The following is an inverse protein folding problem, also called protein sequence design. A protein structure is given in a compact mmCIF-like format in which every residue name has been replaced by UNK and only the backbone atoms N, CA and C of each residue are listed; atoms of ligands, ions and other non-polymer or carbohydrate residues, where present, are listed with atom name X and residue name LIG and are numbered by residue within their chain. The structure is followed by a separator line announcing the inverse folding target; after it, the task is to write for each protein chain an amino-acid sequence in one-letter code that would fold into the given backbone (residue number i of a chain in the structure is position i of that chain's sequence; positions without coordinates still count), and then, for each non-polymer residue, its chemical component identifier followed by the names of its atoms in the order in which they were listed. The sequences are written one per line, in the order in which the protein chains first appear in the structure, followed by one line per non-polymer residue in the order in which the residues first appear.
data_IF_940747763567
#
_entry.id   IF_940747763567
#
_cell.length_a   1.000
_cell.length_b   1.000
_cell.length_c   1.000
_cell.angle_alpha   90.00
_cell.angle_beta   90.00
_cell.angle_gamma   90.00
#
_symmetry.space_group_name_H-M   'P 1'
#
loop_
_entity.id
_entity.type
_entity.pdbx_description
1 polymer ?
#
# COMPACT_ATOMS: atom_id res chain seq x y z
N UNK A 1 -7.88 12.97 5.28
CA UNK A 1 -7.07 12.73 4.46
C UNK A 1 -5.67 13.97 4.62
N UNK A 2 -4.47 13.29 4.64
CA UNK A 2 -3.38 13.77 4.32
C UNK A 2 -2.82 13.91 3.14
N UNK A 3 -2.71 15.14 2.24
CA UNK A 3 -1.39 14.96 0.98
C UNK A 3 0.20 15.49 1.32
N UNK A 4 0.80 14.58 1.05
CA UNK A 4 1.92 15.02 0.59
C UNK A 4 2.56 14.79 -0.36
N UNK A 5 4.16 15.52 -0.79
CA UNK A 5 4.70 15.26 -1.80
C UNK A 5 5.70 14.39 -1.49
N UNK A 6 6.25 13.20 -2.52
CA UNK A 6 7.42 12.92 -2.01
C UNK A 6 8.08 12.18 -3.66
N UNK A 7 8.98 12.34 -3.52
CA UNK A 7 10.13 12.14 -4.20
C UNK A 7 10.22 10.25 -5.00
N UNK A 8 10.56 9.87 -5.97
CA UNK A 8 10.97 9.09 -6.58
C UNK A 8 12.14 8.46 -5.75
N UNK A 9 11.85 7.22 -4.97
CA UNK A 9 12.84 6.30 -4.46
C UNK A 9 13.08 7.19 -2.84
N UNK A 10 12.50 8.22 -2.41
CA UNK A 10 12.65 8.36 -1.03
C UNK A 10 11.30 7.97 -0.38
N UNK A 11 11.70 7.47 0.94
CA UNK A 11 10.81 7.01 1.73
C UNK A 11 9.57 7.40 2.44
N UNK A 12 8.77 7.38 2.69
CA UNK A 12 7.86 7.51 3.22
C UNK A 12 7.60 6.86 4.76
N UNK A 13 7.72 7.16 5.76
CA UNK A 13 7.09 6.20 7.48
C UNK A 13 6.00 6.73 7.50
N UNK A 14 5.37 5.84 7.89
CA UNK A 14 3.89 6.08 8.57
C UNK A 14 3.91 5.05 9.85
N UNK A 15 2.78 5.56 11.17
CA UNK A 15 2.49 4.91 11.97
C UNK A 15 1.35 4.34 12.20
N UNK A 16 0.74 3.16 12.31
CA UNK A 16 -0.47 2.13 12.49
C UNK A 16 -0.31 1.49 13.25
N UNK A 17 -1.51 1.87 14.02
CA UNK A 17 -1.05 0.66 15.70
C UNK A 17 -0.06 0.52 16.36
N UNK A 18 0.98 1.46 16.28
CA UNK A 18 2.18 1.91 17.05
C UNK A 18 3.49 0.55 16.28
N UNK A 19 3.03 0.41 14.98
CA UNK A 19 3.66 0.23 14.12
C UNK A 19 4.14 0.46 13.08
N UNK A 20 5.42 0.90 12.33
CA UNK A 20 5.98 1.37 11.51
C UNK A 20 5.32 0.72 10.01
N UNK A 21 5.27 1.27 9.25
CA UNK A 21 4.96 0.90 7.75
C UNK A 21 5.94 1.54 6.98
N UNK A 22 6.65 1.51 6.00
CA UNK A 22 7.39 2.46 5.03
C UNK A 22 6.63 1.86 3.70
N UNK A 23 6.98 3.16 2.42
CA UNK A 23 6.43 2.89 1.47
C UNK A 23 7.28 3.74 0.49
N UNK A 24 7.82 3.10 -0.29
CA UNK A 24 8.54 3.77 -1.35
C UNK A 24 8.05 3.35 -2.94
N UNK A 25 7.93 4.71 -3.39
CA UNK A 25 7.70 4.74 -4.56
C UNK A 25 8.64 4.68 -5.45
N UNK A 26 8.33 3.94 -6.48
CA UNK A 26 9.60 4.16 -7.52
C UNK A 26 8.89 4.05 -9.33
N UNK A 27 9.71 4.15 -9.74
CA UNK A 27 9.62 4.57 -11.30
C UNK A 27 9.28 3.42 -11.73
N UNK A 28 8.20 3.18 -12.34
CA UNK A 28 7.27 1.85 -13.12
C UNK A 28 8.28 1.56 -14.44
N UNK A 29 8.53 0.70 -15.35
CA UNK A 29 9.22 0.90 -16.77
C UNK A 29 8.42 0.61 -17.32
N UNK A 30 6.82 0.36 -16.86
CA UNK A 30 5.48 0.57 -17.95
C UNK A 30 4.88 2.16 -17.69
N UNK A 31 4.78 2.90 -18.70
CA UNK A 31 4.36 4.37 -18.62
C UNK A 31 3.01 4.39 -18.31
N UNK A 32 2.89 5.27 -17.35
CA UNK A 32 1.60 5.84 -16.68
C UNK A 32 1.25 5.04 -15.41
N UNK A 33 1.89 4.12 -15.07
CA UNK A 33 2.45 3.54 -13.51
C UNK A 33 3.46 3.91 -12.58
N UNK A 34 2.87 3.60 -11.57
CA UNK A 34 3.90 3.66 -10.48
C UNK A 34 3.88 2.57 -9.85
N UNK A 35 5.14 2.20 -9.45
CA UNK A 35 5.72 1.40 -8.60
C UNK A 35 5.31 1.42 -7.50
N UNK A 36 5.13 0.61 -6.00
CA UNK A 36 5.00 1.06 -4.72
C UNK A 36 5.97 -0.43 -3.83
N UNK A 37 7.13 -0.05 -3.39
CA UNK A 37 7.77 -1.03 -2.11
C UNK A 37 6.60 -0.56 -0.84
N UNK A 38 5.94 -1.76 -0.10
CA UNK A 38 5.47 -1.67 0.73
C UNK A 38 6.15 -2.14 1.76
N UNK A 39 6.83 -2.03 3.07
CA UNK A 39 7.22 -2.65 3.97
C UNK A 39 6.59 -2.57 5.32
N UNK A 40 5.87 -3.85 5.56
CA UNK A 40 4.92 -3.59 6.91
C UNK A 40 5.36 -4.90 7.97
N UNK A 41 4.84 -4.97 9.29
CA UNK A 41 4.90 -5.90 9.97
C UNK A 41 3.70 -7.26 9.57
N UNK A 42 4.06 -8.55 9.73
CA UNK A 42 2.52 -9.32 9.30
C UNK A 42 1.40 -8.97 9.83
N UNK A 43 1.38 -8.32 10.89
CA UNK A 43 0.16 -7.92 11.61
C UNK A 43 -0.96 -7.22 11.19
N UNK A 44 -0.14 -6.35 9.96
CA UNK A 44 -1.04 -5.50 9.03
C UNK A 44 -0.91 -6.12 7.59
N UNK A 45 -2.24 -6.13 7.07
CA UNK A 45 -2.51 -6.78 5.84
C UNK A 45 -1.81 -5.32 4.86
N UNK A 46 -1.38 -5.73 3.64
CA UNK A 46 -1.29 -4.26 2.90
C UNK A 46 -2.08 -4.94 1.74
N UNK A 47 -2.93 -4.47 1.25
CA UNK A 47 -4.01 -4.83 -0.15
C UNK A 47 -4.06 -3.99 -1.25
N UNK A 48 -4.09 -4.14 -2.62
CA UNK A 48 -4.71 -3.37 -3.63
C UNK A 48 -5.91 -3.03 -3.02
N UNK A 49 -6.37 -1.57 -3.02
CA UNK A 49 -7.94 -1.49 -2.90
C UNK A 49 -9.04 -2.71 -3.41
N UNK A 50 -9.07 -2.71 -4.49
CA UNK A 50 -9.84 -3.64 -5.17
C UNK A 50 -9.56 -5.25 -4.91
N UNK A 51 -8.46 -5.51 -4.45
CA UNK A 51 -8.28 -6.51 -3.66
C UNK A 51 -8.55 -6.56 -2.52
N UNK A 52 -8.59 -6.02 -1.57
CA UNK A 52 -9.52 -5.96 0.09
C UNK A 52 -10.99 -5.99 -0.31
N UNK A 53 -11.49 -5.22 -0.95
CA UNK A 53 -13.00 -5.12 -1.19
C UNK A 53 -13.30 -7.00 -1.69
N UNK A 54 -12.30 -7.65 -2.51
CA UNK A 54 -13.28 -8.69 -3.02
C UNK A 54 -12.55 -9.26 -1.64
N UNK A 55 -11.73 -9.51 -0.94
CA UNK A 55 -11.59 -10.33 -0.19
C UNK A 55 -12.54 -10.55 1.28
N UNK A 56 -13.28 -8.97 1.10
CA UNK A 56 -14.08 -8.70 2.23
C UNK A 56 -15.74 -9.14 1.87
N UNK A 57 -15.91 -9.51 0.56
CA UNK A 57 -17.20 -9.93 0.30
C UNK A 57 -17.27 -11.64 1.41
N UNK A 58 -18.14 -11.64 1.58
CA UNK A 58 -19.20 -12.76 2.44
C UNK A 58 -18.97 -13.91 1.25
N UNK A 59 -18.35 -15.12 1.27
CA UNK A 59 -18.50 -15.64 -0.06
C UNK A 59 -20.17 -15.79 -0.23
N UNK A 60 -20.48 -15.75 -1.45
CA UNK A 60 -22.09 -16.27 -1.56
C UNK A 60 -21.93 -17.42 -1.66
N UNK A 61 -22.08 -18.55 -0.57
CA UNK A 61 -22.42 -19.77 -0.62
C UNK A 61 -24.03 -19.40 -1.62
N UNK A 62 -23.60 -20.44 -2.67
CA UNK A 62 -24.59 -20.84 -3.14
C UNK A 62 -25.10 -22.41 -3.27
#
# INVERSE_FOLDING_TARGET
MEIVNIFFEETLVIQINNQLVTILPKKSPQHGDISFGINAPKSISVDREEVYHLKKRPQRVL
#
